data_IF_615262667488
#
_entry.id   IF_615262667488
#
_cell.length_a   1.000
_cell.length_b   1.000
_cell.length_c   1.000
_cell.angle_alpha   90.00
_cell.angle_beta   90.00
_cell.angle_gamma   90.00
#
_symmetry.space_group_name_H-M   'P 1'
#
loop_
_entity.id
_entity.type
_entity.pdbx_description
1 polymer ?
#
# COMPACT_ATOMS: atom_id res chain seq x y z
N UNK A 1 22.44 -5.69 31.29
CA UNK A 1 21.28 -4.42 31.94
C UNK A 1 20.33 -4.27 31.22
N UNK A 2 19.71 -3.56 32.43
CA UNK A 2 18.21 -3.38 31.75
C UNK A 2 18.18 -1.97 31.50
N UNK A 3 17.87 -1.79 30.16
CA UNK A 3 17.88 -0.56 29.89
C UNK A 3 16.36 -0.05 30.04
N UNK A 4 15.63 1.11 30.53
CA UNK A 4 14.77 1.59 30.79
C UNK A 4 14.00 2.63 29.67
N UNK A 5 13.08 2.24 28.88
CA UNK A 5 12.55 2.65 27.59
C UNK A 5 12.93 4.09 27.43
N UNK A 6 13.31 5.32 28.35
CA UNK A 6 13.45 6.67 28.08
C UNK A 6 15.12 6.51 27.95
N UNK A 7 16.12 5.45 28.38
CA UNK A 7 17.36 5.41 28.15
C UNK A 7 17.82 4.60 26.47
N UNK A 8 16.31 3.69 26.48
CA UNK A 8 16.50 3.25 24.42
C UNK A 8 15.94 4.73 23.47
N UNK A 9 15.40 5.35 24.16
CA UNK A 9 15.00 6.31 23.51
C UNK A 9 16.14 7.83 23.22
N UNK A 10 16.76 8.04 24.07
CA UNK A 10 18.14 8.64 23.86
C UNK A 10 18.62 8.11 22.84
N UNK A 11 19.22 6.80 22.52
CA UNK A 11 19.46 6.25 21.49
C UNK A 11 19.48 6.87 20.31
N UNK A 12 18.47 6.57 19.37
CA UNK A 12 17.93 7.07 18.15
C UNK A 12 18.02 8.55 17.88
N UNK A 13 17.72 9.14 18.86
CA UNK A 13 17.92 11.15 18.25
C UNK A 13 19.60 11.24 18.31
N UNK A 14 20.24 10.84 19.34
CA UNK A 14 21.34 11.54 19.18
C UNK A 14 22.42 10.97 17.44
N UNK A 15 22.01 9.61 16.91
CA UNK A 15 22.52 9.72 15.16
C UNK A 15 21.75 11.12 14.44
N UNK A 16 20.93 11.77 14.76
CA UNK A 16 19.93 12.95 13.53
C UNK A 16 20.68 14.16 14.57
N UNK A 17 20.84 14.07 15.97
CA UNK A 17 21.00 15.59 16.50
C UNK A 17 22.54 15.70 16.67
N UNK A 18 23.48 15.08 16.36
CA UNK A 18 25.04 15.18 16.60
C UNK A 18 25.44 16.93 16.15
N UNK A 19 24.43 17.39 15.38
CA UNK A 19 25.31 18.29 14.81
C UNK A 19 24.60 19.53 15.75
N UNK A 20 23.02 19.12 16.65
CA UNK A 20 22.56 20.48 17.33
C UNK A 20 23.44 20.61 18.91
N UNK A 21 23.72 19.20 19.09
CA UNK A 21 24.34 19.02 20.76
C UNK A 21 25.62 19.81 21.00
N UNK A 22 26.11 20.65 20.26
CA UNK A 22 27.43 21.15 20.23
C UNK A 22 27.18 22.24 21.99
N UNK A 23 26.24 22.42 22.59
CA UNK A 23 26.57 21.93 24.12
C UNK A 23 25.72 21.08 25.05
N UNK A 24 25.51 20.06 25.22
CA UNK A 24 24.84 18.99 25.92
C UNK A 24 26.04 18.19 26.18
N UNK A 25 25.91 18.08 26.92
CA UNK A 25 27.11 16.79 28.19
C UNK A 25 26.55 15.37 27.42
N UNK A 26 27.49 14.98 26.68
CA UNK A 26 26.89 13.80 26.16
C UNK A 26 27.23 12.65 27.04
N UNK A 27 25.73 12.17 27.07
CA UNK A 27 25.71 10.74 28.13
C UNK A 27 26.42 9.26 27.90
N UNK A 28 26.76 8.56 28.36
CA UNK A 28 27.94 7.32 27.80
C UNK A 28 27.47 6.33 26.80
N UNK A 29 25.78 6.74 26.53
CA UNK A 29 25.13 6.17 25.30
C UNK A 29 25.61 6.86 24.09
N UNK A 30 25.76 8.65 24.07
CA UNK A 30 25.75 9.33 23.51
C UNK A 30 27.38 9.21 23.30
N UNK A 31 28.51 9.21 24.27
CA UNK A 31 29.77 8.90 23.54
C UNK A 31 30.09 7.44 22.67
N UNK A 32 29.47 6.14 23.35
CA UNK A 32 29.47 5.09 22.43
C UNK A 32 28.84 5.20 21.16
N UNK A 33 27.85 6.15 20.70
CA UNK A 33 27.27 5.95 19.87
C UNK A 33 28.27 7.19 18.74
N UNK A 34 29.03 8.00 19.67
CA UNK A 34 30.39 8.79 18.78
C UNK A 34 31.37 8.21 18.64
N UNK A 35 30.99 7.32 18.96
CA UNK A 35 32.63 6.07 19.03
C UNK A 35 32.40 5.13 17.67
N UNK A 36 31.10 4.52 17.98
CA UNK A 36 30.15 4.09 16.04
C UNK A 36 30.04 5.20 15.46
N UNK A 37 30.09 6.58 15.44
CA UNK A 37 30.21 7.38 14.31
C UNK A 37 31.12 7.25 13.65
N UNK A 38 32.94 6.92 14.13
CA UNK A 38 34.43 7.02 13.56
C UNK A 38 34.54 5.25 12.94
N UNK A 39 33.59 4.39 13.67
CA UNK A 39 33.51 3.07 12.91
C UNK A 39 32.41 3.07 11.69
N UNK A 40 31.32 4.01 11.69
CA UNK A 40 30.99 4.38 10.56
C UNK A 40 31.15 4.64 9.40
N UNK A 41 32.38 5.74 9.52
CA UNK A 41 32.84 6.28 8.22
C UNK A 41 33.61 5.16 7.40
N UNK A 42 34.26 4.56 8.69
CA UNK A 42 35.45 3.61 8.25
C UNK A 42 34.52 2.27 7.25
N UNK A 43 33.36 2.16 8.32
CA UNK A 43 32.36 1.04 7.33
C UNK A 43 31.55 1.53 5.96
N UNK A 44 31.98 2.91 5.69
CA UNK A 44 31.47 3.53 4.95
C UNK A 44 32.54 3.55 3.61
N UNK A 45 33.57 3.92 4.01
CA UNK A 45 34.51 3.06 3.15
C UNK A 45 34.64 1.76 2.71
N UNK A 46 34.52 1.27 3.50
CA UNK A 46 34.28 -0.43 3.57
C UNK A 46 33.32 -0.90 2.32
N UNK A 47 31.99 -0.37 2.39
CA UNK A 47 30.98 -0.48 1.86
C UNK A 47 31.78 -0.25 0.28
N UNK A 48 32.57 1.18 0.27
CA UNK A 48 32.71 1.89 -0.96
C UNK A 48 33.75 0.73 -1.95
N UNK A 49 34.12 -0.28 -1.43
CA UNK A 49 35.31 -0.95 -1.79
C UNK A 49 34.58 -2.73 -1.87
N UNK A 50 33.50 -2.61 -1.56
CA UNK A 50 33.00 -4.55 -1.35
C UNK A 50 32.95 -4.78 -2.45
N UNK A 51 32.97 -5.89 -2.76
CA UNK A 51 32.00 -6.78 -4.07
C UNK A 51 32.01 -8.17 -3.54
N UNK A 52 30.41 -8.34 -3.75
CA UNK A 52 30.25 -10.04 -3.43
C UNK A 52 28.30 -9.61 -3.64
N UNK A 53 27.69 -10.46 -3.02
CA UNK A 53 26.19 -10.56 -3.85
C UNK A 53 25.76 -10.23 -2.04
N UNK A 54 24.37 -9.35 -2.42
CA UNK A 54 23.46 -8.98 -0.90
C UNK A 54 22.18 -9.22 -1.26
N UNK A 55 21.32 -10.20 -0.80
CA UNK A 55 20.23 -10.95 -0.58
C UNK A 55 19.10 -9.47 -0.18
N UNK A 56 18.43 -9.23 -0.93
CA UNK A 56 16.96 -7.84 -0.76
C UNK A 56 15.94 -8.91 -0.62
N UNK A 57 14.93 -7.94 -0.19
CA UNK A 57 13.47 -8.51 -0.72
C UNK A 57 12.54 -7.17 -0.35
N UNK A 58 12.78 -6.85 -1.84
CA UNK A 58 11.18 -5.57 -1.83
C UNK A 58 9.90 -6.07 -1.95
N UNK A 59 9.04 -4.95 -2.17
CA UNK A 59 7.67 -5.52 -2.53
C UNK A 59 7.14 -6.22 -3.73
N UNK A 60 8.16 -6.00 -4.68
CA UNK A 60 7.75 -6.33 -5.76
C UNK A 60 8.94 -8.05 -6.10
N UNK A 61 9.59 -8.65 -4.69
CA UNK A 61 9.79 -10.03 -4.88
C UNK A 61 11.49 -9.88 -4.81
N UNK A 62 12.52 -10.78 -3.95
CA UNK A 62 13.13 -11.28 -3.30
C UNK A 62 13.78 -11.48 -4.48
N UNK A 63 15.22 -10.72 -4.10
CA UNK A 63 16.57 -10.54 -5.11
C UNK A 63 17.78 -10.76 -4.91
N UNK A 64 18.80 -11.10 -5.70
CA UNK A 64 20.23 -11.01 -5.18
C UNK A 64 20.76 -9.58 -5.68
N UNK A 65 21.51 -8.73 -5.26
CA UNK A 65 22.37 -7.55 -5.71
C UNK A 65 23.66 -8.26 -5.43
N UNK A 66 24.54 -7.98 -7.04
CA UNK A 66 26.03 -8.39 -7.31
C UNK A 66 26.49 -6.96 -7.42
N UNK A 67 27.76 -6.58 -6.33
CA UNK A 67 28.08 -5.67 -6.42
C UNK A 67 29.57 -5.91 -6.31
N UNK A 68 29.79 -4.69 -7.01
CA UNK A 68 31.74 -4.57 -7.81
C UNK A 68 32.01 -3.15 -7.45
N UNK A 69 33.18 -3.01 -6.24
CA UNK A 69 33.81 -2.44 -5.78
C UNK A 69 32.69 -0.82 -5.41
N UNK A 70 31.76 -1.30 -4.68
CA UNK A 70 30.40 -0.56 -3.87
C UNK A 70 29.89 -0.29 -4.87
N UNK A 71 29.43 -0.91 -6.34
CA UNK A 71 28.47 -0.47 -7.44
C UNK A 71 27.52 -1.96 -7.85
N UNK A 72 26.41 -1.83 -7.28
CA UNK A 72 25.18 -2.75 -8.34
C UNK A 72 25.62 -2.87 -9.19
N UNK A 73 26.42 -3.90 -10.10
CA UNK A 73 26.34 -4.45 -11.22
C UNK A 73 25.75 -5.40 -12.09
N UNK A 74 24.66 -6.33 -11.42
CA UNK A 74 23.04 -7.29 -11.64
C UNK A 74 22.70 -7.49 -10.47
N UNK A 75 21.32 -7.59 -10.93
CA UNK A 75 20.37 -7.73 -10.07
C UNK A 75 19.77 -8.96 -10.68
N UNK A 76 19.29 -10.19 -9.48
CA UNK A 76 18.45 -11.21 -10.37
C UNK A 76 17.85 -11.39 -9.28
N UNK A 77 16.77 -12.28 -9.50
CA UNK A 77 15.62 -13.13 -9.05
C UNK A 77 16.13 -14.17 -7.73
N UNK A 78 16.18 -14.08 -6.26
CA UNK A 78 16.14 -15.31 -5.98
C UNK A 78 15.09 -16.47 -6.34
N UNK A 79 15.85 -17.59 -6.20
CA UNK A 79 15.56 -18.82 -6.30
C UNK A 79 14.45 -19.70 -5.98
N UNK A 80 13.96 -18.58 -4.81
CA UNK A 80 12.66 -18.91 -4.01
C UNK A 80 11.28 -18.30 -4.38
N UNK A 81 11.63 -17.00 -5.36
CA UNK A 81 10.29 -16.43 -6.17
C UNK A 81 10.11 -17.68 -6.79
N UNK A 82 8.39 -17.58 -7.14
CA UNK A 82 7.73 -18.44 -8.19
C UNK A 82 7.20 -17.96 -9.59
N UNK A 83 7.47 -16.28 -9.38
CA UNK A 83 7.11 -16.08 -10.73
C UNK A 83 7.70 -14.27 -10.76
N UNK A 84 9.53 -14.75 -10.66
CA UNK A 84 10.22 -13.09 -11.02
C UNK A 84 10.15 -12.54 -11.87
N UNK A 85 9.53 -11.28 -12.04
CA UNK A 85 9.33 -10.27 -12.78
C UNK A 85 10.40 -9.35 -13.46
N UNK A 86 11.42 -9.55 -14.29
CA UNK A 86 12.56 -9.11 -14.91
C UNK A 86 12.43 -7.79 -15.17
N UNK A 87 11.41 -7.55 -15.62
CA UNK A 87 11.61 -6.16 -16.03
C UNK A 87 11.65 -5.21 -14.79
N UNK A 88 11.01 -5.89 -13.53
CA UNK A 88 11.12 -5.21 -12.39
C UNK A 88 12.72 -5.31 -11.45
N UNK A 89 13.30 -6.03 -11.98
CA UNK A 89 14.50 -6.47 -11.40
C UNK A 89 15.58 -5.26 -12.20
N UNK A 90 15.36 -5.71 -12.91
CA UNK A 90 15.98 -4.53 -14.68
C UNK A 90 15.87 -3.37 -14.43
N UNK A 91 14.97 -2.74 -13.86
CA UNK A 91 14.43 -1.06 -13.43
C UNK A 91 14.87 -0.39 -12.21
N UNK A 92 15.02 -1.69 -11.18
CA UNK A 92 15.91 -1.25 -10.00
C UNK A 92 16.93 -0.97 -10.65
N UNK A 93 18.16 -1.82 -11.22
CA UNK A 93 18.97 -1.70 -11.38
C UNK A 93 19.48 -0.06 -12.41
N UNK A 94 18.42 0.04 -13.23
CA UNK A 94 18.90 1.43 -14.05
C UNK A 94 18.18 2.52 -13.38
N UNK A 95 17.24 2.64 -12.12
CA UNK A 95 17.02 3.67 -11.40
C UNK A 95 18.05 3.97 -10.28
N UNK A 96 18.56 2.87 -9.99
CA UNK A 96 19.51 3.30 -8.94
C UNK A 96 20.79 4.01 -9.36
N UNK A 97 21.06 4.46 -10.74
CA UNK A 97 22.46 5.06 -11.00
C UNK A 97 21.52 5.51 -12.54
N UNK A 98 20.45 5.73 -12.51
CA UNK A 98 19.81 6.96 -12.96
C UNK A 98 19.83 8.84 -13.11
N UNK A 99 20.33 9.39 -14.00
CA UNK A 99 20.57 11.08 -13.84
C UNK A 99 19.45 11.27 -13.14
N UNK A 100 17.85 10.78 -13.17
CA UNK A 100 16.92 11.39 -12.61
C UNK A 100 17.11 11.23 -11.03
N UNK A 101 17.96 10.47 -10.68
CA UNK A 101 17.97 10.40 -8.88
C UNK A 101 18.73 11.57 -8.57
N UNK A 102 17.99 11.95 -7.18
CA UNK A 102 18.50 12.44 -6.77
C UNK A 102 20.17 12.65 -5.67
N UNK A 103 21.16 13.53 -6.40
CA UNK A 103 22.36 12.97 -6.28
C UNK A 103 22.80 13.64 -4.68
N UNK A 104 22.34 14.28 -3.86
CA UNK A 104 23.05 14.56 -2.61
C UNK A 104 21.57 15.90 -2.20
N UNK A 105 21.90 16.44 -0.67
CA UNK A 105 20.90 17.31 0.01
C UNK A 105 20.67 18.67 -1.06
N UNK A 106 19.67 18.84 -1.36
CA UNK A 106 19.32 20.11 -1.79
C UNK A 106 18.32 20.60 -1.51
N UNK A 107 18.75 22.38 -0.89
CA UNK A 107 18.58 23.18 -0.07
C UNK A 107 17.36 24.72 -1.01
N UNK A 108 16.59 24.95 -1.50
CA UNK A 108 15.94 25.98 -1.94
C UNK A 108 16.77 27.10 -1.91
N UNK A 109 17.28 27.99 -2.71
CA UNK A 109 18.02 28.86 -2.73
C UNK A 109 17.79 29.97 -2.01
N UNK A 110 16.67 30.70 -2.26
CA UNK A 110 16.04 31.28 -1.31
C UNK A 110 15.64 31.02 0.44
N UNK A 111 15.86 29.92 0.41
CA UNK A 111 15.69 30.15 1.74
C UNK A 111 16.50 29.49 2.58
N UNK A 112 17.92 29.44 1.52
CA UNK A 112 19.31 28.95 2.45
C UNK A 112 19.43 30.42 2.37
N UNK A 113 19.13 31.27 1.78
CA UNK A 113 19.65 32.75 1.87
C UNK A 113 19.32 33.60 2.98
N UNK A 114 17.94 33.10 3.51
CA UNK A 114 17.44 33.85 4.63
C UNK A 114 18.36 33.21 6.11
N UNK A 115 18.66 31.63 5.34
CA UNK A 115 18.91 31.25 6.77
C UNK A 115 20.41 31.86 7.00
N UNK A 116 21.07 32.21 6.04
CA UNK A 116 22.54 32.99 6.30
C UNK A 116 22.18 34.40 6.29
N UNK A 117 21.14 34.92 6.18
CA UNK A 117 21.09 36.03 6.62
C UNK A 117 20.29 36.47 8.20
N UNK A 118 20.54 35.62 8.58
CA UNK A 118 19.89 35.62 10.29
C UNK A 118 18.15 35.87 10.27
N UNK A 119 17.52 35.23 9.31
CA UNK A 119 16.41 35.08 9.06
C UNK A 119 15.65 36.09 8.70
N UNK A 120 16.46 37.54 8.20
CA UNK A 120 15.60 38.72 8.55
C UNK A 120 15.02 38.95 6.73
N UNK A 121 13.56 39.14 7.09
CA UNK A 121 12.41 39.27 5.79
C UNK A 121 11.85 37.86 5.62
N UNK A 122 11.26 38.09 4.68
CA UNK A 122 10.96 36.38 3.84
C UNK A 122 11.86 35.00 3.51
N UNK A 123 11.40 34.84 3.76
CA UNK A 123 12.16 32.85 3.30
C UNK A 123 11.28 32.35 1.81
N UNK A 124 10.55 33.05 1.32
CA UNK A 124 10.06 33.72 -0.35
C UNK A 124 8.94 32.02 -0.13
N UNK A 125 8.28 31.45 0.75
CA UNK A 125 7.50 30.36 0.35
C UNK A 125 6.99 30.84 -0.54
N UNK A 126 6.55 31.41 -1.28
CA UNK A 126 5.72 31.54 -3.18
C UNK A 126 6.45 30.75 -4.00
N UNK A 127 7.78 30.98 -3.81
CA UNK A 127 8.76 30.53 -4.43
C UNK A 127 9.33 28.86 -4.32
N UNK A 128 7.84 28.11 -3.59
CA UNK A 128 8.05 26.83 -3.81
C UNK A 128 7.27 26.51 -4.71
N UNK A 129 7.90 25.38 -5.82
CA UNK A 129 7.87 24.62 -6.92
C UNK A 129 8.68 24.96 -8.11
N UNK A 130 8.91 26.69 -7.73
CA UNK A 130 9.88 27.50 -8.65
C UNK A 130 11.30 28.28 -8.46
N UNK A 131 11.82 28.09 -6.99
CA UNK A 131 13.06 27.95 -6.69
C UNK A 131 13.82 27.51 -7.83
N UNK A 132 15.13 28.15 -7.29
CA UNK A 132 16.64 27.16 -7.90
C UNK A 132 17.20 26.54 -6.78
N UNK A 133 17.17 25.29 -6.69
CA UNK A 133 17.87 24.22 -5.91
C UNK A 133 19.51 24.47 -5.85
N UNK A 134 20.44 24.47 -4.65
CA UNK A 134 21.40 24.28 -3.99
C UNK A 134 21.48 23.33 -3.26
N UNK A 135 23.03 22.64 -4.20
CA UNK A 135 23.03 21.54 -3.37
C UNK A 135 24.11 21.58 -2.01
N UNK A 136 24.06 20.87 -1.17
CA UNK A 136 24.72 21.64 0.46
C UNK A 136 25.53 20.14 0.67
N UNK A 137 25.72 20.25 1.81
CA UNK A 137 26.48 19.11 2.53
C UNK A 137 25.21 18.31 3.34
N UNK A 138 25.62 16.92 3.74
CA UNK A 138 24.51 16.35 4.64
C UNK A 138 24.13 17.31 6.19
N UNK A 139 25.34 17.72 6.79
CA UNK A 139 25.55 18.12 7.97
C UNK A 139 24.40 19.24 7.72
N UNK A 140 25.12 20.15 6.65
CA UNK A 140 24.14 21.13 6.40
C UNK A 140 22.52 21.52 6.39
N UNK A 141 21.97 20.09 5.36
CA UNK A 141 21.25 19.50 4.92
C UNK A 141 20.11 19.14 6.49
N UNK A 142 21.06 18.72 7.53
CA UNK A 142 20.40 18.55 8.59
C UNK A 142 20.21 19.10 9.59
N UNK A 143 21.20 20.10 9.40
CA UNK A 143 21.30 21.31 10.70
C UNK A 143 19.84 22.24 10.32
N UNK A 144 19.86 22.33 9.20
CA UNK A 144 18.47 23.19 8.75
C UNK A 144 17.60 22.88 9.10
N UNK A 145 16.97 21.49 8.74
CA UNK A 145 16.01 20.86 9.03
C UNK A 145 15.91 20.46 10.50
N UNK A 146 16.86 20.06 11.30
CA UNK A 146 16.64 20.13 12.91
C UNK A 146 16.15 21.18 13.49
N UNK A 147 16.45 22.40 12.93
CA UNK A 147 16.29 23.76 13.47
C UNK A 147 15.02 23.95 13.22
N UNK A 148 14.09 24.06 11.83
CA UNK A 148 12.98 24.06 11.36
C UNK A 148 11.97 23.49 12.08
N UNK A 149 12.53 21.79 12.49
CA UNK A 149 11.42 21.14 13.35
C UNK A 149 11.69 21.57 14.78
N UNK A 150 12.73 22.08 15.21
CA UNK A 150 12.68 22.77 16.56
C UNK A 150 12.06 23.82 16.81
N UNK A 151 11.59 24.74 15.99
CA UNK A 151 11.84 26.03 16.43
C UNK A 151 10.15 26.32 15.84
N UNK A 152 9.37 24.76 15.35
CA UNK A 152 7.99 24.96 14.93
C UNK A 152 7.67 24.38 16.34
N UNK A 153 8.24 23.15 16.34
CA UNK A 153 7.60 22.80 18.35
C UNK A 153 7.69 24.08 19.23
N UNK A 154 8.76 24.85 19.07
CA UNK A 154 8.77 25.93 20.46
C UNK A 154 7.98 26.68 20.11
N UNK A 155 7.28 27.10 18.51
CA UNK A 155 6.51 28.10 18.54
C UNK A 155 4.46 27.41 18.66
N UNK A 156 4.36 26.59 18.08
CA UNK A 156 3.18 25.76 17.57
C UNK A 156 3.09 24.48 18.59
N UNK A 157 4.07 23.81 19.46
CA UNK A 157 3.90 22.85 19.98
C UNK A 157 4.01 21.44 18.94
N UNK A 158 3.77 20.41 19.01
CA UNK A 158 4.31 18.60 18.74
C UNK A 158 3.36 18.30 17.35
N UNK A 159 1.81 19.42 17.54
CA UNK A 159 1.07 19.39 16.38
C UNK A 159 1.47 20.37 15.49
N UNK A 160 2.41 21.24 15.40
CA UNK A 160 2.76 22.02 14.40
C UNK A 160 3.60 20.87 13.25
N UNK A 161 3.85 20.03 13.79
CA UNK A 161 4.81 19.44 12.79
C UNK A 161 3.99 18.36 12.22
N UNK A 162 3.61 18.49 11.03
CA UNK A 162 2.59 17.28 10.30
C UNK A 162 3.89 16.15 9.99
N UNK A 163 3.97 14.94 10.11
CA UNK A 163 4.71 13.38 9.64
C UNK A 163 3.25 12.98 9.38
N UNK A 164 3.23 12.37 7.98
CA UNK A 164 2.89 11.37 7.68
C UNK A 164 4.13 10.83 6.57
N UNK A 165 4.09 9.51 6.70
CA UNK A 165 4.96 8.57 5.25
C UNK A 165 3.96 7.11 5.18
N UNK A 166 3.52 7.44 3.47
CA UNK A 166 3.06 6.13 3.27
C UNK A 166 3.91 4.66 3.38
N UNK A 167 3.42 3.35 3.39
CA UNK A 167 3.69 2.33 4.18
C UNK A 167 4.04 1.49 2.92
N UNK A 168 3.49 1.74 2.10
CA UNK A 168 3.25 0.26 1.21
C UNK A 168 4.78 0.16 0.54
N UNK A 169 5.67 1.20 0.48
CA UNK A 169 7.18 1.03 -0.15
C UNK A 169 8.02 -0.03 1.22
N UNK A 170 7.36 -1.40 1.12
CA UNK A 170 8.28 -1.11 2.76
C UNK A 170 9.41 -3.11 1.60
N UNK A 171 10.35 -3.20 2.61
CA UNK A 171 11.17 -3.93 2.28
C UNK A 171 10.92 -4.99 4.01
N UNK A 172 11.67 -5.78 4.28
CA UNK A 172 11.37 -6.36 5.44
C UNK A 172 12.01 -5.29 6.14
N UNK A 173 11.09 -6.16 7.64
CA UNK A 173 11.94 -4.61 9.01
C UNK A 173 11.56 -3.54 9.22
N UNK A 174 12.16 -3.03 9.98
CA UNK A 174 12.39 -1.93 10.35
C UNK A 174 12.72 -0.54 9.63
N UNK A 175 12.93 -0.76 8.44
CA UNK A 175 13.45 0.29 7.57
C UNK A 175 12.61 0.89 6.71
N UNK A 176 11.21 0.38 6.93
CA UNK A 176 10.10 1.21 6.31
C UNK A 176 10.21 2.71 6.66
N UNK A 177 9.88 3.46 5.87
CA UNK A 177 9.89 4.93 5.82
C UNK A 177 8.88 5.22 7.24
N UNK A 178 8.03 5.15 7.04
CA UNK A 178 7.03 5.21 8.45
C UNK A 178 7.03 4.97 9.86
N UNK A 179 7.81 3.41 9.47
CA UNK A 179 8.23 3.06 10.98
C UNK A 179 9.29 3.81 11.50
N UNK A 180 10.33 4.23 10.40
CA UNK A 180 11.68 5.33 11.07
C UNK A 180 11.33 6.96 11.18
N UNK A 181 9.74 7.43 10.49
CA UNK A 181 9.82 8.63 10.93
C UNK A 181 8.51 8.86 11.84
N UNK A 182 7.79 7.65 12.42
CA UNK A 182 7.55 7.70 13.41
C UNK A 182 8.00 7.45 14.51
N UNK A 183 8.87 6.58 14.28
CA UNK A 183 10.79 6.27 15.95
C UNK A 183 10.74 8.06 15.79
N UNK A 184 11.05 8.21 14.99
CA UNK A 184 12.15 10.03 14.50
C UNK A 184 10.90 10.96 15.59
N UNK A 185 9.89 11.13 15.09
CA UNK A 185 8.97 12.07 16.25
C UNK A 185 8.10 11.53 17.25
N UNK A 186 8.56 10.55 17.46
CA UNK A 186 8.02 9.88 19.00
C UNK A 186 8.64 10.23 19.80
N UNK A 187 9.85 10.27 19.49
CA UNK A 187 11.10 10.30 20.31
C UNK A 187 11.21 11.68 20.40
N UNK A 188 10.27 13.11 20.21
CA UNK A 188 10.59 14.50 19.97
C UNK A 188 9.27 14.95 20.61
N UNK A 189 8.16 13.75 21.00
CA UNK A 189 6.91 13.82 21.95
C UNK A 189 5.93 14.10 21.10
N UNK A 190 5.75 13.28 19.84
CA UNK A 190 4.83 13.18 18.95
C UNK A 190 4.85 14.25 17.51
N UNK A 191 3.67 14.15 16.74
CA UNK A 191 3.33 14.89 16.02
C UNK A 191 2.12 14.62 15.34
N UNK A 192 1.24 16.10 14.23
CA UNK A 192 0.27 15.52 13.70
C UNK A 192 0.07 14.13 12.37
N UNK A 193 -0.72 13.66 12.41
CA UNK A 193 -0.74 12.64 11.46
C UNK A 193 -2.06 12.39 10.52
N UNK A 194 -1.96 11.97 9.59
CA UNK A 194 -2.82 11.65 8.59
C UNK A 194 -3.85 10.43 9.31
N UNK A 195 -5.11 10.57 9.67
CA UNK A 195 -6.28 9.02 9.63
C UNK A 195 -6.49 8.71 8.22
N UNK A 196 -6.80 7.62 8.22
CA UNK A 196 -7.00 6.93 6.45
C UNK A 196 -6.17 7.16 5.67
N UNK A 197 -6.21 6.33 4.81
CA UNK A 197 -5.65 6.75 3.18
C UNK A 197 -6.88 6.73 1.65
N UNK A 198 -5.69 7.28 1.01
CA UNK A 198 -6.74 7.18 -0.02
C UNK A 198 -6.94 5.95 -1.18
N UNK A 199 -6.17 5.19 -0.77
CA UNK A 199 -5.63 3.84 -1.22
C UNK A 199 -6.96 2.68 -1.33
N UNK A 200 -7.61 2.99 -0.30
CA UNK A 200 -8.55 1.79 0.14
C UNK A 200 -9.80 2.18 1.60
N UNK A 201 -9.56 4.07 1.96
CA UNK A 201 -9.94 5.00 2.87
C UNK A 201 -11.36 4.45 2.86
N UNK A 202 -12.10 4.45 1.58
CA UNK A 202 -13.71 4.48 1.51
C UNK A 202 -14.30 3.12 1.79
N UNK A 203 -13.38 1.90 1.71
CA UNK A 203 -13.54 0.63 1.99
C UNK A 203 -13.19 0.18 4.27
N UNK A 204 -12.12 1.35 4.38
CA UNK A 204 -11.70 1.11 5.70
C UNK A 204 -12.63 1.77 6.49
N UNK A 205 -13.76 2.88 5.72
CA UNK A 205 -14.64 3.26 6.67
C UNK A 205 -16.05 2.68 6.56
N UNK A 206 -16.24 1.85 5.30
CA UNK A 206 -17.66 1.18 4.60
C UNK A 206 -17.89 -0.24 5.33
N UNK A 207 -16.71 -0.68 5.36
CA UNK A 207 -16.62 -1.98 5.41
C UNK A 207 -16.67 -2.23 6.99
N UNK A 208 -16.40 -1.90 7.91
CA UNK A 208 -16.91 -2.22 9.65
C UNK A 208 -17.94 -2.08 9.93
N UNK A 209 -18.79 -0.69 9.23
CA UNK A 209 -20.30 -0.54 9.11
C UNK A 209 -21.34 -1.59 8.45
N UNK A 210 -20.39 -2.34 7.37
CA UNK A 210 -21.28 -3.10 6.25
C UNK A 210 -21.09 -4.46 7.34
N UNK A 211 -20.14 -5.00 7.34
CA UNK A 211 -19.72 -6.47 7.51
C UNK A 211 -19.24 -6.33 9.22
N UNK A 212 -19.14 -5.39 10.03
CA UNK A 212 -18.68 -5.39 11.52
C UNK A 212 -17.51 -5.24 11.80
N UNK A 213 -16.07 -5.71 10.43
CA UNK A 213 -14.80 -5.43 10.39
C UNK A 213 -14.21 -4.95 9.02
N UNK A 214 -12.51 -4.79 9.13
CA UNK A 214 -11.99 -4.30 8.58
C UNK A 214 -11.67 -5.28 7.87
N UNK A 215 -12.42 -6.12 7.24
CA UNK A 215 -11.63 -7.51 6.30
C UNK A 215 -10.96 -7.61 4.92
N UNK A 216 -10.84 -5.97 4.59
CA UNK A 216 -10.30 -5.70 3.26
C UNK A 216 -8.50 -6.02 3.46
N UNK A 217 -7.84 -5.48 4.89
CA UNK A 217 -6.53 -6.02 5.45
C UNK A 217 -6.52 -6.92 6.50
N UNK A 218 -7.57 -7.52 6.71
CA UNK A 218 -7.12 -8.56 7.59
C UNK A 218 -6.86 -10.26 6.74
N UNK A 219 -6.32 -10.73 7.60
CA UNK A 219 -6.20 -12.23 6.94
C UNK A 219 -6.86 -13.14 5.98
N UNK A 220 -6.65 -12.50 4.81
CA UNK A 220 -8.09 -13.58 3.89
C UNK A 220 -7.64 -15.39 3.65
N UNK A 221 -8.55 -15.64 3.70
CA UNK A 221 -9.11 -16.85 3.33
C UNK A 221 -7.72 -17.83 2.72
N UNK A 222 -7.48 -19.28 3.50
CA UNK A 222 -5.94 -19.36 2.75
C UNK A 222 -6.22 -19.96 1.84
N UNK A 223 -5.03 -20.42 0.59
CA UNK A 223 -5.46 -21.40 -0.62
C UNK A 223 -5.64 -22.68 -0.13
N UNK A 224 -5.59 -23.35 0.28
CA UNK A 224 -5.71 -24.64 0.86
C UNK A 224 -7.49 -24.80 0.57
N UNK A 225 -8.20 -23.73 1.52
CA UNK A 225 -9.43 -23.86 1.95
C UNK A 225 -10.15 -23.12 0.97
N UNK A 226 -9.62 -22.23 -0.43
CA UNK A 226 -10.31 -22.33 -1.69
C UNK A 226 -10.57 -23.30 -2.20
N UNK A 227 -9.51 -24.21 -2.57
CA UNK A 227 -8.65 -24.88 -3.65
C UNK A 227 -10.12 -26.04 -3.35
N UNK A 228 -10.01 -26.32 -1.81
CA UNK A 228 -11.26 -27.53 -1.21
C UNK A 228 -12.53 -27.16 -1.38
N UNK A 229 -12.87 -25.61 -1.35
CA UNK A 229 -13.95 -25.72 -1.14
C UNK A 229 -14.69 -24.69 -2.15
N UNK A 230 -14.19 -24.07 -3.60
CA UNK A 230 -14.46 -22.92 -4.45
C UNK A 230 -15.16 -23.63 -4.77
N UNK A 231 -16.07 -23.68 -6.31
CA UNK A 231 -16.81 -24.36 -7.10
C UNK A 231 -16.49 -23.33 -8.79
N UNK A 232 -17.17 -22.23 -7.83
CA UNK A 232 -16.97 -20.71 -8.90
C UNK A 232 -16.13 -19.55 -8.34
N UNK A 233 -14.95 -19.22 -9.03
CA UNK A 233 -14.54 -17.82 -8.66
C UNK A 233 -15.00 -16.61 -9.60
N UNK A 234 -15.45 -15.38 -9.33
CA UNK A 234 -15.73 -14.19 -9.52
C UNK A 234 -15.06 -12.98 -9.54
N UNK A 235 -14.20 -12.63 -10.61
CA UNK A 235 -13.28 -11.62 -10.71
C UNK A 235 -14.26 -9.82 -10.97
N UNK A 236 -14.82 -9.25 -9.81
CA UNK A 236 -15.06 -7.89 -10.16
C UNK A 236 -14.05 -7.13 -10.00
N UNK A 237 -13.90 -6.65 -11.02
CA UNK A 237 -13.02 -5.34 -11.09
C UNK A 237 -11.65 -5.60 -10.34
N UNK A 238 -11.20 -6.74 -11.14
CA UNK A 238 -9.90 -6.79 -10.58
C UNK A 238 -9.33 -7.82 -11.78
N UNK A 239 -7.92 -7.91 -11.99
CA UNK A 239 -6.92 -8.32 -12.36
C UNK A 239 -5.49 -8.90 -11.39
N UNK A 240 -5.95 -10.08 -10.52
CA UNK A 240 -5.06 -10.50 -9.42
C UNK A 240 -3.29 -11.36 -10.47
N UNK A 241 -3.79 -11.52 -11.64
CA UNK A 241 -2.43 -11.43 -12.12
C UNK A 241 -1.68 -10.17 -12.13
N UNK A 242 -1.93 -9.31 -12.60
CA UNK A 242 -1.39 -7.69 -12.53
C UNK A 242 -0.87 -7.46 -11.30
N UNK A 243 -1.92 -7.73 -10.39
CA UNK A 243 -2.20 -6.92 -8.54
C UNK A 243 -0.91 -7.51 -7.83
N UNK A 244 -1.28 -8.79 -8.18
CA UNK A 244 -0.33 -9.14 -6.99
C UNK A 244 1.41 -9.38 -7.19
N UNK A 245 1.94 -8.66 -8.50
CA UNK A 245 3.15 -8.64 -8.85
C UNK A 245 3.98 -7.66 -7.64
N UNK A 246 3.37 -7.02 -6.98
CA UNK A 246 4.03 -6.18 -6.11
C UNK A 246 2.92 -6.49 -4.71
N UNK A 247 3.74 -6.34 -3.50
CA UNK A 247 3.11 -7.17 -2.37
C UNK A 247 3.27 -5.74 -1.05
N UNK A 248 2.40 -5.79 -0.26
CA UNK A 248 2.63 -4.76 0.42
C UNK A 248 4.07 -4.56 1.61
N UNK A 249 4.20 -6.06 1.78
CA UNK A 249 5.27 -5.80 2.12
C UNK A 249 6.73 -7.26 1.89
N UNK A 250 6.24 -8.08 1.64
CA UNK A 250 7.89 -8.83 0.88
C UNK A 250 6.91 -9.90 0.08
N UNK A 251 7.05 -9.38 -1.41
CA UNK A 251 6.41 -10.69 -2.29
C UNK A 251 7.22 -11.78 -2.64
N UNK A 252 6.48 -12.77 -2.42
CA UNK A 252 7.14 -13.71 -2.73
C UNK A 252 6.68 -14.73 -4.13
N UNK A 253 5.05 -14.20 -4.56
CA UNK A 253 4.59 -14.51 -5.53
C UNK A 253 3.34 -16.05 -5.55
N UNK A 254 3.66 -16.38 -3.61
CA UNK A 254 2.89 -18.03 -3.96
C UNK A 254 1.74 -17.82 -4.32
N UNK A 255 0.97 -16.73 -4.40
CA UNK A 255 -0.38 -16.38 -4.99
C UNK A 255 -0.56 -16.99 -6.28
N UNK A 256 0.34 -16.98 -7.54
CA UNK A 256 0.30 -17.78 -8.65
C UNK A 256 0.00 -19.09 -8.37
N UNK A 257 0.79 -19.71 -7.22
CA UNK A 257 0.97 -21.38 -7.17
C UNK A 257 -0.56 -21.53 -6.43
N UNK A 258 -1.11 -20.64 -5.97
CA UNK A 258 -2.61 -20.37 -5.30
C UNK A 258 -3.56 -20.84 -6.10
N UNK A 259 -3.65 -19.65 -7.32
CA UNK A 259 -4.44 -19.87 -8.35
C UNK A 259 -4.62 -21.04 -9.47
N UNK A 260 -3.21 -21.33 -9.85
CA UNK A 260 -2.98 -22.34 -10.30
C UNK A 260 -3.73 -23.79 -9.51
N UNK A 261 -3.42 -23.93 -8.52
CA UNK A 261 -4.44 -25.29 -7.09
C UNK A 261 -5.59 -24.93 -7.64
N UNK A 262 -6.24 -23.53 -7.53
CA UNK A 262 -7.74 -23.47 -7.81
C UNK A 262 -8.15 -23.92 -9.47
N UNK A 263 -7.30 -23.52 -9.98
CA UNK A 263 -7.61 -23.64 -11.67
C UNK A 263 -7.15 -25.62 -11.88
N UNK A 264 -6.48 -26.46 -10.92
CA UNK A 264 -6.05 -27.73 -11.39
C UNK A 264 -7.20 -28.59 -10.78
N UNK A 265 -8.09 -27.85 -9.45
CA UNK A 265 -9.09 -28.62 -8.65
C UNK A 265 -10.39 -28.62 -9.52
N UNK A 266 -10.41 -28.15 -10.64
CA UNK A 266 -11.63 -28.04 -11.67
C UNK A 266 -12.46 -26.47 -11.32
N UNK A 267 -11.92 -25.84 -10.60
CA UNK A 267 -12.84 -24.56 -10.10
C UNK A 267 -13.30 -24.02 -11.66
N UNK A 268 -14.52 -23.09 -11.57
CA UNK A 268 -14.61 -22.25 -13.05
C UNK A 268 -14.47 -21.03 -12.94
N UNK A 269 -14.49 -20.18 -13.49
CA UNK A 269 -13.77 -18.70 -13.20
C UNK A 269 -14.58 -17.84 -14.31
N UNK A 270 -15.21 -16.88 -13.96
CA UNK A 270 -15.68 -15.74 -14.78
C UNK A 270 -15.14 -14.19 -14.11
N UNK A 271 -14.98 -13.72 -14.86
CA UNK A 271 -14.81 -11.91 -15.15
C UNK A 271 -16.14 -10.86 -15.66
N UNK A 272 -16.20 -10.32 -14.40
CA UNK A 272 -17.15 -9.19 -14.68
C UNK A 272 -15.76 -7.52 -14.62
N UNK A 273 -15.76 -7.52 -15.68
CA UNK A 273 -14.47 -6.40 -16.30
C UNK A 273 -15.21 -5.50 -17.58
N UNK A 274 -14.23 -4.36 -17.84
CA UNK A 274 -14.96 -3.42 -18.65
C UNK A 274 -13.86 -4.05 -19.53
N UNK A 275 -12.77 -5.05 -20.07
CA UNK A 275 -11.91 -5.58 -20.62
C UNK A 275 -11.26 -6.39 -20.63
N UNK A 276 -10.62 -7.43 -20.89
CA UNK A 276 -10.24 -8.67 -20.68
C UNK A 276 -8.94 -8.43 -19.90
N UNK A 277 -8.15 -9.44 -18.66
CA UNK A 277 -7.39 -9.11 -18.18
C UNK A 277 -6.66 -9.97 -18.51
N UNK A 278 -5.33 -9.83 -18.03
CA UNK A 278 -4.40 -11.71 -17.97
C UNK A 278 -4.57 -12.54 -17.29
N UNK A 279 -5.64 -11.95 -16.13
CA UNK A 279 -6.49 -13.20 -15.27
C UNK A 279 -6.86 -14.11 -16.06
N UNK A 280 -8.23 -13.37 -16.83
CA UNK A 280 -8.79 -13.85 -17.89
C UNK A 280 -8.40 -14.79 -18.96
N UNK A 281 -7.09 -14.31 -19.29
CA UNK A 281 -6.02 -15.35 -20.27
C UNK A 281 -5.82 -17.07 -19.29
N UNK A 282 -5.19 -16.33 -18.37
CA UNK A 282 -4.37 -16.98 -17.20
C UNK A 282 -5.19 -18.25 -16.91
N UNK A 283 -6.35 -18.03 -16.42
CA UNK A 283 -6.98 -18.51 -15.38
C UNK A 283 -8.48 -19.42 -16.67
N UNK A 284 -8.80 -18.38 -17.85
CA UNK A 284 -9.61 -19.28 -18.68
C UNK A 284 -10.87 -18.99 -18.18
N UNK A 285 -11.36 -17.68 -17.94
CA UNK A 285 -12.56 -17.16 -17.29
C UNK A 285 -13.25 -17.05 -18.97
N UNK A 286 -14.82 -17.02 -18.19
CA UNK A 286 -15.79 -16.45 -18.84
C UNK A 286 -16.13 -15.01 -18.58
N UNK A 287 -15.78 -13.95 -19.77
CA UNK A 287 -15.30 -12.36 -19.63
C UNK A 287 -16.62 -12.13 -20.14
N UNK A 288 -17.38 -11.51 -19.06
CA UNK A 288 -18.59 -10.57 -18.94
C UNK A 288 -18.27 -8.94 -19.05
N UNK A 289 -17.89 -7.97 -20.24
CA UNK A 289 -18.23 -6.85 -20.49
C UNK A 289 -19.30 -6.22 -19.17
N UNK A 290 -18.82 -4.69 -18.70
CA UNK A 290 -19.30 -4.07 -17.82
C UNK A 290 -18.95 -2.58 -17.92
N UNK A 291 -20.14 -1.78 -17.97
CA UNK A 291 -19.68 -0.35 -17.96
C UNK A 291 -19.50 -0.09 -16.75
N UNK A 292 -18.09 0.73 -16.80
CA UNK A 292 -17.46 1.36 -15.66
C UNK A 292 -18.46 2.13 -14.60
N UNK A 293 -18.35 1.58 -12.92
CA UNK A 293 -19.05 2.21 -11.88
C UNK A 293 -20.44 1.55 -12.13
N UNK A 294 -20.59 0.43 -12.66
CA UNK A 294 -22.41 0.44 -12.58
C UNK A 294 -22.46 -1.42 -11.92
N UNK A 295 -21.45 -1.46 -11.21
CA UNK A 295 -21.10 -2.82 -10.53
C UNK A 295 -22.52 -2.88 -9.40
N UNK A 296 -22.60 -1.70 -8.52
CA UNK A 296 -23.93 -1.86 -7.79
C UNK A 296 -25.43 -2.07 -8.30
N UNK A 297 -25.39 -1.69 -9.54
CA UNK A 297 -26.68 -2.02 -10.18
C UNK A 297 -26.76 -3.64 -11.32
N UNK A 298 -25.62 -3.70 -10.98
CA UNK A 298 -25.42 -5.50 -11.70
C UNK A 298 -25.93 -6.02 -9.94
N UNK A 299 -25.62 -5.70 -9.37
CA UNK A 299 -25.75 -6.61 -8.30
C UNK A 299 -27.01 -6.60 -7.41
N UNK A 300 -27.39 -5.04 -7.63
CA UNK A 300 -28.87 -5.14 -6.90
C UNK A 300 -29.53 -5.86 -7.92
N UNK A 301 -29.69 -6.51 -9.18
CA UNK A 301 -30.60 -7.20 -10.11
C UNK A 301 -30.18 -7.98 -10.03
N UNK A 302 -29.61 -8.55 -9.64
CA UNK A 302 -28.94 -10.17 -9.34
C UNK A 302 -29.56 -10.66 -8.25
N UNK A 303 -29.57 -9.55 -6.48
CA UNK A 303 -30.57 -9.94 -5.63
C UNK A 303 -31.99 -9.68 -5.65
N UNK A 304 -32.47 -9.02 -6.90
CA UNK A 304 -33.86 -8.61 -7.04
C UNK A 304 -34.45 -10.06 -7.77
N UNK A 305 -33.37 -10.46 -8.79
CA UNK A 305 -34.12 -11.66 -9.48
C UNK A 305 -33.89 -12.77 -8.94
N UNK A 306 -33.13 -13.41 -7.64
CA UNK A 306 -32.66 -14.11 -6.71
C UNK A 306 -33.83 -14.38 -5.50
N UNK A 307 -34.44 -13.22 -4.79
CA UNK A 307 -35.51 -12.79 -4.08
C UNK A 307 -36.70 -13.09 -4.84
N UNK A 308 -37.31 -12.98 -6.16
CA UNK A 308 -38.40 -12.79 -7.27
C UNK A 308 -38.96 -14.65 -7.28
N UNK A 309 -37.57 -15.47 -7.07
CA UNK A 309 -37.73 -16.78 -7.18
C UNK A 309 -37.36 -17.47 -6.31
N UNK A 310 -37.63 -16.65 -4.80
CA UNK A 310 -37.51 -17.48 -3.54
C UNK A 310 -36.33 -17.82 -3.35
N UNK A 311 -34.60 -18.36 -4.02
CA UNK A 311 -33.57 -18.59 -3.67
C UNK A 311 -32.70 -17.71 -2.69
N UNK A 312 -33.03 -16.91 -2.37
CA UNK A 312 -32.38 -16.69 -0.80
C UNK A 312 -32.41 -17.61 0.56
N UNK A 313 -31.07 -17.27 0.73
CA UNK A 313 -31.05 -18.54 1.96
C UNK A 313 -31.75 -17.21 3.19
N UNK A 314 -32.60 -17.66 3.35
CA UNK A 314 -33.53 -16.93 4.40
C UNK A 314 -33.11 -17.08 5.98
N UNK A 315 -32.62 -17.91 6.39
CA UNK A 315 -31.55 -18.80 7.56
C UNK A 315 -30.57 -17.79 7.87
N UNK A 316 -29.79 -17.55 6.62
CA UNK A 316 -28.64 -16.71 6.53
C UNK A 316 -28.69 -15.27 7.06
N UNK A 317 -29.86 -15.01 6.42
CA UNK A 317 -30.56 -13.24 6.61
C UNK A 317 -31.34 -13.20 8.06
N UNK A 318 -32.23 -13.83 8.37
CA UNK A 318 -32.43 -14.09 9.52
C UNK A 318 -31.74 -13.80 10.81
N UNK A 319 -30.05 -14.56 10.81
CA UNK A 319 -29.48 -14.66 11.53
C UNK A 319 -28.19 -13.86 11.33
N UNK A 320 -27.75 -13.43 10.25
CA UNK A 320 -26.45 -12.85 10.33
C UNK A 320 -26.64 -11.36 9.59
N UNK A 321 -27.81 -11.03 9.14
CA UNK A 321 -28.02 -9.35 8.44
C UNK A 321 -28.95 -8.76 9.35
N UNK A 322 -28.89 -7.29 9.28
CA UNK A 322 -29.52 -6.17 9.83
C UNK A 322 -30.35 -5.82 8.53
N UNK A 323 -31.59 -4.94 8.86
CA UNK A 323 -31.88 -3.97 7.93
C UNK A 323 -32.15 -4.52 6.34
N UNK A 324 -32.40 -5.73 6.39
CA UNK A 324 -32.88 -7.10 5.31
C UNK A 324 -33.96 -5.96 4.55
N UNK A 325 -35.12 -6.29 5.14
CA UNK A 325 -36.44 -5.18 5.40
C UNK A 325 -36.35 -4.17 3.87
N UNK A 326 -35.13 -3.04 4.64
CA UNK A 326 -35.33 -1.90 4.03
C UNK A 326 -34.62 -1.61 2.39
N UNK A 327 -33.51 -2.54 2.07
CA UNK A 327 -32.88 -3.36 1.23
C UNK A 327 -34.25 -4.23 0.10
N UNK A 328 -34.58 -4.83 0.53
CA UNK A 328 -35.55 -5.90 0.08
C UNK A 328 -36.53 -4.61 -0.53
N UNK A 329 -37.34 -3.92 0.25
CA UNK A 329 -37.86 -2.67 -0.43
C UNK A 329 -37.58 -1.50 -1.41
N UNK A 330 -36.38 -1.41 -1.47
CA UNK A 330 -35.14 -0.87 -2.07
C UNK A 330 -35.45 -1.62 -3.73
N UNK A 331 -35.02 -2.65 -3.78
CA UNK A 331 -35.00 -3.75 -4.48
C UNK A 331 -36.45 -3.38 -5.03
N UNK A 332 -37.41 -3.42 -4.40
CA UNK A 332 -38.81 -3.90 -5.46
C UNK A 332 -39.36 -2.81 -5.46
N UNK A 333 -38.73 -1.24 -5.10
CA UNK A 333 -39.03 0.00 -5.27
C UNK A 333 -40.38 0.19 -4.95
N UNK A 334 -39.95 -0.16 -3.46
CA UNK A 334 -41.37 0.05 -2.16
C UNK A 334 -41.18 1.49 -1.67
N UNK A 335 -39.94 2.26 -2.04
CA UNK A 335 -39.25 3.62 -1.69
C UNK A 335 -39.36 4.38 -2.22
N UNK A 336 -40.54 4.37 -3.71
CA UNK A 336 -40.52 5.07 -4.91
C UNK A 336 -39.59 4.94 -5.60
N UNK A 337 -38.52 4.65 -5.63
CA UNK A 337 -37.44 4.01 -6.86
C UNK A 337 -37.75 3.38 -7.76
N UNK A 338 -37.69 2.94 -9.39
CA UNK A 338 -37.91 2.00 -9.99
C UNK A 338 -37.49 0.65 -9.10
N UNK A 339 -37.73 -0.06 -9.45
CA UNK A 339 -37.57 -1.80 -9.05
C UNK A 339 -36.55 -2.14 -9.92
N UNK A 340 -35.58 -2.60 -8.98
CA UNK A 340 -34.04 -2.70 -9.63
C UNK A 340 -33.94 -4.59 -10.30
N UNK A 341 -35.01 -4.58 -11.66
CA UNK A 341 -35.11 -5.60 -12.32
C UNK A 341 -33.90 -5.87 -13.22
N UNK A 342 -33.30 -7.26 -13.84
CA UNK A 342 -32.44 -7.26 -14.82
C UNK A 342 -32.69 -6.26 -16.07
N UNK A 343 -33.78 -6.26 -16.60
CA UNK A 343 -34.09 -5.37 -17.49
C UNK A 343 -34.00 -3.83 -17.32
N UNK A 344 -33.75 -3.57 -15.93
CA UNK A 344 -33.01 -1.62 -15.15
C UNK A 344 -31.55 -1.75 -15.69
N UNK A 345 -31.07 -3.12 -14.72
CA UNK A 345 -29.65 -3.37 -14.78
C UNK A 345 -29.27 -3.48 -15.98
N UNK A 346 -29.27 -4.04 -16.88
CA UNK A 346 -29.36 -3.94 -18.69
C UNK A 346 -28.97 -2.40 -19.82
N UNK A 347 -29.62 -1.53 -18.79
CA UNK A 347 -29.69 -0.10 -19.29
C UNK A 347 -28.43 0.12 -19.07
N UNK A 348 -27.69 -0.11 -17.93
CA UNK A 348 -27.43 0.58 -17.31
C UNK A 348 -26.00 0.05 -16.89
N UNK A 349 -25.91 -1.14 -17.12
CA UNK A 349 -24.46 -1.86 -17.01
C UNK A 349 -24.00 -2.52 -18.15
N UNK A 350 -24.89 -2.52 -19.39
CA UNK A 350 -24.95 -2.83 -20.48
C UNK A 350 -24.54 -4.22 -21.27
N UNK A 351 -25.10 -5.30 -20.04
CA UNK A 351 -25.00 -6.71 -19.47
C UNK A 351 -26.35 -6.99 -20.12
N UNK A 352 -27.05 -7.64 -20.76
CA UNK A 352 -28.26 -8.25 -21.32
C UNK A 352 -29.25 -8.99 -20.08
N UNK A 353 -30.22 -8.41 -20.02
CA UNK A 353 -30.97 -9.24 -18.75
C UNK A 353 -30.77 -10.80 -18.80
N UNK A 354 -31.07 -11.37 -19.96
CA UNK A 354 -30.82 -12.97 -19.70
C UNK A 354 -29.74 -13.49 -19.11
N UNK A 355 -28.89 -12.36 -19.37
CA UNK A 355 -27.32 -12.85 -18.80
C UNK A 355 -26.91 -12.64 -17.35
N UNK A 356 -27.87 -11.50 -16.75
CA UNK A 356 -27.61 -10.28 -15.11
C UNK A 356 -28.54 -12.06 -14.76
N UNK A 357 -29.54 -12.69 -15.45
CA UNK A 357 -30.42 -13.68 -14.71
C UNK A 357 -28.94 -14.97 -14.39
N UNK A 358 -28.70 -15.32 -15.38
CA UNK A 358 -28.29 -16.37 -15.77
C UNK A 358 -26.78 -16.63 -14.65
N UNK A 359 -26.37 -15.11 -14.81
CA UNK A 359 -25.04 -14.72 -13.40
C UNK A 359 -26.10 -14.94 -12.23
N UNK A 360 -26.70 -14.44 -11.97
CA UNK A 360 -27.23 -14.48 -10.49
C UNK A 360 -27.68 -16.46 -10.35
N UNK A 361 -28.36 -17.25 -11.01
CA UNK A 361 -28.42 -18.49 -10.82
C UNK A 361 -27.31 -19.26 -10.77
N UNK A 362 -26.40 -19.00 -11.59
CA UNK A 362 -25.42 -20.10 -11.51
C UNK A 362 -24.29 -19.46 -9.93
N UNK A 363 -24.40 -18.20 -9.99
CA UNK A 363 -23.08 -18.03 -8.67
C UNK A 363 -24.41 -18.44 -7.55
N UNK A 364 -25.39 -18.36 -7.30
CA UNK A 364 -26.20 -18.95 -6.12
C UNK A 364 -26.69 -20.49 -5.99
N UNK A 365 -26.16 -21.26 -7.08
CA UNK A 365 -26.21 -22.96 -7.27
C UNK A 365 -24.47 -23.27 -7.10
N UNK A 366 -23.60 -22.56 -6.55
CA UNK A 366 -22.58 -22.81 -6.27
C UNK A 366 -21.33 -22.26 -4.97
N UNK A 367 -20.55 -22.94 -4.41
CA UNK A 367 -19.75 -22.07 -3.33
C UNK A 367 -19.09 -21.24 -4.11
N UNK A 368 -19.63 -20.07 -4.29
CA UNK A 368 -18.83 -19.19 -5.28
C UNK A 368 -18.04 -18.31 -4.16
N UNK A 369 -16.98 -17.94 -4.54
CA UNK A 369 -15.57 -17.13 -4.15
C UNK A 369 -15.63 -15.50 -5.02
N UNK A 370 -16.35 -14.57 -4.16
CA UNK A 370 -15.97 -13.27 -4.99
C UNK A 370 -15.01 -12.79 -4.90
N UNK A 371 -14.13 -12.05 -6.07
CA UNK A 371 -13.05 -11.32 -5.69
C UNK A 371 -12.72 -9.86 -6.16
N UNK A 372 -13.38 -8.93 -5.02
CA UNK A 372 -12.97 -7.80 -5.63
C UNK A 372 -11.76 -6.54 -5.99
N UNK A 373 -11.20 -6.22 -5.98
CA UNK A 373 -10.80 -5.13 -6.17
C UNK A 373 -10.57 -3.46 -5.40
N UNK A 374 -9.89 -2.84 -4.94
CA UNK A 374 -10.40 -1.39 -4.27
C UNK A 374 -10.59 -0.82 -5.66
N UNK A 375 -10.29 -0.89 -6.63
CA UNK A 375 -10.98 0.17 -7.56
C UNK A 375 -12.43 -0.10 -7.84
N UNK A 376 -13.25 -0.81 -6.94
CA UNK A 376 -15.07 -0.64 -6.79
C UNK A 376 -15.36 0.76 -5.89
N UNK A 377 -14.34 1.23 -5.46
CA UNK A 377 -14.10 1.84 -4.45
C UNK A 377 -13.52 3.61 -5.09
N UNK A 378 -13.24 3.49 -6.13
CA UNK A 378 -12.40 4.84 -6.80
C UNK A 378 -13.87 5.24 -7.98
N UNK A 379 -14.96 5.16 -7.39
CA UNK A 379 -15.95 5.42 -8.48
C UNK A 379 -16.63 7.08 -8.44
#
# INVERSE_FOLDING_TARGET
MNFTRRQWMGVGAAGMLGAVAAGMKLTPIAQALAATEMDAAAQLAALKSFSGTVPHAPHYGPLIATVENGRIVKIEAQGSDKMPTAMLTEGVLDRTYDKTRVAGAMVRKSYLEWEQNGRKGSSKPELRGKDEWVQVSWDTALGLTAKAILDTIEKYGNEGCFSSSYGGWSHAGIFRPNVLQGRFFNLLGGSSMTTGDYSAGAGQIIMPMVMGDMEVYSAQTAWEQLRDNTELVVFVGCDPDKNNRIEYTVCDHEMYAGWDGIKKAGCQFMSINPQVTTTDEKMGSEWVRIVPNTDTALFMAMSYHLLSQKKQNQAFIDKYTVGFDKYRAHLEGKDGTPPKTPEWAAKITGIPAKKIRSMAELMASKRTQLCGSWAIQRA
#
